data_IF_535065521129
#
_entry.id   IF_535065521129
#
_cell.length_a   1.000
_cell.length_b   1.000
_cell.length_c   1.000
_cell.angle_alpha   90.00
_cell.angle_beta   90.00
_cell.angle_gamma   90.00
#
_symmetry.space_group_name_H-M   'P 1'
#
loop_
_entity.id
_entity.type
_entity.pdbx_description
1 polymer ?
#
# COMPACT_ATOMS: atom_id res chain seq x y z
N UNK A 1 -21.04 7.66 -16.96
CA UNK A 1 -19.51 7.11 -17.55
C UNK A 1 -20.34 5.65 -18.19
N UNK A 2 -19.86 4.93 -19.07
CA UNK A 2 -19.91 3.57 -19.90
C UNK A 2 -18.89 2.97 -19.56
N UNK A 3 -18.53 1.96 -18.38
CA UNK A 3 -17.52 0.94 -19.01
C UNK A 3 -17.58 0.28 -20.27
N UNK A 4 -16.14 0.21 -21.22
CA UNK A 4 -16.00 -0.73 -22.23
C UNK A 4 -16.37 -2.02 -21.79
N UNK A 5 -16.81 -2.80 -22.81
CA UNK A 5 -17.10 -4.21 -22.62
C UNK A 5 -15.76 -4.93 -22.13
N UNK A 6 -15.99 -5.65 -21.19
CA UNK A 6 -15.09 -6.59 -20.76
C UNK A 6 -15.12 -7.99 -20.71
N UNK A 7 -14.27 -8.71 -20.84
CA UNK A 7 -14.55 -10.33 -20.95
C UNK A 7 -12.92 -10.96 -20.62
N UNK A 8 -12.21 -10.29 -20.27
CA UNK A 8 -11.03 -11.21 -19.23
C UNK A 8 -10.83 -9.92 -18.23
N UNK A 9 -10.90 -10.83 -16.80
CA UNK A 9 -10.48 -10.19 -15.89
C UNK A 9 -9.15 -10.88 -14.85
N UNK A 10 -8.26 -10.02 -14.54
CA UNK A 10 -7.44 -10.46 -14.03
C UNK A 10 -7.25 -9.64 -12.49
N UNK A 11 -6.48 -10.67 -11.51
CA UNK A 11 -6.23 -10.20 -10.40
C UNK A 11 -4.93 -10.62 -10.03
N UNK A 12 -3.98 -9.02 -9.49
CA UNK A 12 -2.53 -9.46 -9.09
C UNK A 12 -2.32 -9.48 -8.10
N UNK A 13 -2.12 -9.89 -7.12
CA UNK A 13 -1.20 -10.59 -5.86
C UNK A 13 0.52 -9.48 -5.89
N UNK A 14 0.89 -8.88 -5.78
CA UNK A 14 1.89 -7.32 -6.26
C UNK A 14 3.01 -7.80 -5.40
N UNK A 15 4.28 -7.78 -5.53
CA UNK A 15 5.21 -7.82 -4.62
C UNK A 15 6.35 -6.79 -5.19
N UNK A 16 7.16 -6.07 -4.58
CA UNK A 16 7.93 -5.19 -4.92
C UNK A 16 9.58 -6.22 -4.36
N UNK A 17 9.67 -6.91 -4.36
CA UNK A 17 10.38 -7.95 -3.68
C UNK A 17 11.74 -7.60 -4.98
N UNK A 18 12.43 -8.32 -4.69
CA UNK A 18 14.17 -8.62 -5.56
C UNK A 18 13.56 -8.79 -6.46
N UNK A 19 13.04 -10.13 -5.76
CA UNK A 19 12.54 -11.75 -6.83
C UNK A 19 11.47 -11.73 -6.78
N UNK A 20 10.90 -10.60 -7.65
CA UNK A 20 9.17 -10.37 -8.01
C UNK A 20 8.50 -11.14 -8.87
N UNK A 21 9.29 -11.66 -10.03
CA UNK A 21 8.44 -12.93 -10.51
C UNK A 21 8.02 -14.20 -9.84
N UNK A 22 8.77 -14.53 -8.90
CA UNK A 22 8.10 -15.77 -7.70
C UNK A 22 7.17 -15.29 -7.10
N UNK A 23 6.70 -13.41 -6.44
CA UNK A 23 6.22 -13.38 -5.34
C UNK A 23 4.52 -12.67 -5.98
N UNK A 24 5.03 -12.03 -7.26
CA UNK A 24 3.66 -11.90 -8.30
C UNK A 24 2.99 -12.96 -8.48
N UNK A 25 1.62 -13.12 -7.96
CA UNK A 25 0.47 -14.48 -8.82
C UNK A 25 0.17 -13.83 -9.64
N UNK A 26 -0.60 -13.59 -10.64
CA UNK A 26 -1.55 -13.34 -11.62
C UNK A 26 -2.83 -14.56 -11.57
N UNK A 27 -3.63 -13.70 -11.12
CA UNK A 27 -5.43 -14.55 -11.50
C UNK A 27 -5.50 -14.61 -12.62
N UNK A 28 -6.47 -15.31 -13.43
CA UNK A 28 -7.01 -14.99 -14.92
C UNK A 28 -8.71 -15.51 -14.30
N UNK A 29 -9.67 -14.93 -15.28
CA UNK A 29 -10.82 -15.23 -15.12
C UNK A 29 -11.30 -14.52 -15.97
N UNK A 30 -12.15 -16.18 -16.30
CA UNK A 30 -12.82 -15.57 -18.14
C UNK A 30 -14.69 -15.73 -17.63
N UNK A 31 -15.14 -15.22 -18.21
CA UNK A 31 -17.06 -15.26 -18.33
C UNK A 31 -17.44 -16.88 -18.36
N UNK A 32 -18.00 -17.52 -17.80
CA UNK A 32 -18.51 -19.00 -17.65
C UNK A 32 -20.27 -18.89 -17.79
N UNK A 33 -21.26 -19.29 -19.12
CA UNK A 33 -22.34 -19.38 -18.80
C UNK A 33 -23.39 -20.14 -17.86
N UNK A 34 -22.63 -20.86 -16.84
CA UNK A 34 -23.58 -20.99 -15.96
C UNK A 34 -22.76 -20.45 -14.42
N UNK A 35 -23.78 -20.06 -13.66
CA UNK A 35 -23.09 -19.64 -12.08
C UNK A 35 -22.20 -20.30 -11.87
N UNK A 36 -21.23 -20.00 -10.85
CA UNK A 36 -21.14 -18.65 -11.20
C UNK A 36 -20.56 -18.14 -12.02
N UNK A 37 -20.62 -16.77 -12.75
CA UNK A 37 -20.70 -16.43 -13.69
C UNK A 37 -19.00 -16.15 -14.31
N UNK A 38 -18.06 -16.31 -13.81
CA UNK A 38 -16.87 -16.43 -13.61
C UNK A 38 -16.17 -17.94 -13.41
N UNK A 39 -15.25 -18.21 -14.03
CA UNK A 39 -14.85 -18.80 -14.00
C UNK A 39 -12.67 -18.91 -13.91
N UNK A 40 -12.04 -19.58 -12.60
CA UNK A 40 -10.94 -19.27 -12.38
C UNK A 40 -10.21 -20.08 -13.56
N UNK A 41 -9.11 -19.44 -14.25
CA UNK A 41 -8.58 -20.00 -16.19
C UNK A 41 -7.55 -20.00 -15.93
N UNK A 42 -6.93 -19.80 -15.12
CA UNK A 42 -4.84 -19.79 -14.69
C UNK A 42 -5.03 -18.94 -13.34
N UNK A 43 -3.68 -19.23 -12.50
CA UNK A 43 -3.17 -18.82 -11.32
C UNK A 43 -1.84 -19.39 -11.24
N UNK A 44 -0.83 -18.46 -11.36
CA UNK A 44 0.58 -18.83 -11.76
C UNK A 44 1.34 -17.43 -11.05
N UNK A 45 2.21 -17.79 -10.63
CA UNK A 45 3.74 -17.28 -10.17
C UNK A 45 4.12 -16.18 -11.66
N UNK A 46 4.49 -14.92 -11.65
CA UNK A 46 4.69 -14.13 -12.68
C UNK A 46 5.91 -14.72 -13.18
N UNK A 47 6.71 -15.44 -12.65
CA UNK A 47 8.39 -16.24 -13.17
C UNK A 47 7.81 -16.97 -13.85
N UNK A 48 6.46 -18.30 -13.67
CA UNK A 48 6.11 -19.52 -14.60
C UNK A 48 5.49 -18.59 -15.63
N UNK A 49 5.14 -17.23 -16.16
CA UNK A 49 4.72 -16.74 -17.07
C UNK A 49 6.09 -15.73 -18.23
N UNK A 50 7.12 -15.10 -17.29
CA UNK A 50 7.96 -14.63 -18.19
C UNK A 50 9.53 -14.96 -17.90
N UNK A 51 9.48 -16.25 -17.33
CA UNK A 51 10.96 -16.90 -16.79
C UNK A 51 11.49 -16.36 -16.09
N UNK A 52 11.58 -15.23 -15.55
CA UNK A 52 12.85 -15.08 -14.68
C UNK A 52 11.94 -14.46 -13.37
N UNK A 53 12.56 -14.56 -12.04
CA UNK A 53 12.57 -14.39 -11.08
C UNK A 53 12.44 -12.73 -10.63
N UNK A 54 13.80 -12.14 -11.62
CA UNK A 54 14.23 -10.61 -11.43
C UNK A 54 12.80 -9.40 -11.30
N UNK A 55 12.87 -8.51 -10.67
CA UNK A 55 12.16 -7.76 -10.76
C UNK A 55 11.64 -7.15 -11.91
N UNK A 56 13.10 -6.79 -12.25
CA UNK A 56 12.70 -5.10 -13.52
C UNK A 56 12.12 -6.29 -14.78
N UNK A 57 12.75 -7.19 -14.70
CA UNK A 57 12.04 -7.76 -16.20
C UNK A 57 10.68 -8.50 -16.15
N UNK A 58 10.48 -9.13 -15.34
CA UNK A 58 9.28 -9.42 -14.37
C UNK A 58 8.19 -8.29 -14.95
N UNK A 59 8.08 -6.82 -14.02
CA UNK A 59 7.49 -6.32 -14.14
C UNK A 59 7.59 -5.92 -15.58
N UNK A 60 8.48 -5.92 -16.55
CA UNK A 60 8.55 -5.11 -18.02
C UNK A 60 7.98 -5.99 -18.80
N UNK A 61 7.56 -7.44 -18.51
CA UNK A 61 6.78 -8.14 -19.22
C UNK A 61 5.61 -8.40 -18.39
N UNK A 62 4.99 -7.76 -17.49
CA UNK A 62 3.74 -7.87 -17.40
C UNK A 62 2.74 -7.00 -17.19
N UNK A 63 3.70 -5.21 -18.11
CA UNK A 63 3.36 -4.17 -18.55
C UNK A 63 3.39 -4.64 -20.35
N UNK A 64 3.93 -5.62 -20.49
CA UNK A 64 3.83 -6.11 -21.67
C UNK A 64 2.78 -6.70 -22.08
N UNK A 65 2.06 -7.53 -21.02
CA UNK A 65 1.20 -8.62 -21.54
C UNK A 65 -0.46 -7.58 -20.88
N UNK A 66 -0.34 -6.40 -19.99
CA UNK A 66 -1.45 -5.69 -19.89
C UNK A 66 -1.34 -4.71 -21.24
N UNK A 67 -0.60 -4.11 -21.48
CA UNK A 67 -0.71 -3.41 -23.23
C UNK A 67 -1.10 -4.35 -24.03
N UNK A 68 -0.77 -5.16 -24.15
CA UNK A 68 -1.34 -6.44 -25.26
C UNK A 68 -3.02 -6.75 -24.86
N UNK A 69 -3.09 -6.73 -23.56
CA UNK A 69 -4.43 -7.17 -23.42
C UNK A 69 -5.63 -6.41 -24.20
N UNK A 70 -6.58 -7.07 -24.74
CA UNK A 70 -8.33 -6.27 -24.59
C UNK A 70 -9.53 -6.61 -23.71
N UNK A 71 -10.38 -6.23 -23.83
CA UNK A 71 -11.31 -5.91 -23.36
C UNK A 71 -11.25 -6.63 -21.94
N UNK A 72 -9.88 -6.08 -21.41
CA UNK A 72 -9.63 -6.48 -19.95
C UNK A 72 -9.89 -5.51 -18.54
N UNK A 73 -9.64 -6.00 -17.92
CA UNK A 73 -10.10 -5.50 -16.73
C UNK A 73 -8.57 -6.12 -15.91
N UNK A 74 -7.98 -5.21 -14.90
CA UNK A 74 -6.90 -6.09 -14.51
C UNK A 74 -6.84 -4.90 -12.48
N UNK A 75 -7.03 -5.98 -12.11
CA UNK A 75 -7.16 -5.45 -10.69
C UNK A 75 -5.37 -5.82 -9.88
N UNK A 76 -5.22 -4.78 -9.84
CA UNK A 76 -3.97 -4.68 -8.36
C UNK A 76 -3.92 -4.55 -7.36
N UNK A 77 -2.97 -5.12 -5.91
CA UNK A 77 -3.19 -5.18 -4.60
C UNK A 77 -1.82 -4.42 -4.11
N UNK A 78 -1.57 -2.75 -4.78
CA UNK A 78 -1.11 -1.56 -4.42
C UNK A 78 -1.77 -0.82 -4.96
N UNK A 79 -1.44 -0.05 -3.88
CA UNK A 79 -1.56 1.90 -4.04
C UNK A 79 -1.50 2.40 -5.57
N UNK A 80 -2.37 2.73 -5.92
CA UNK A 80 -1.83 3.82 -7.71
C UNK A 80 -1.60 5.13 -7.07
N UNK A 81 -1.44 5.08 -5.66
CA UNK A 81 -1.23 7.00 -4.96
C UNK A 81 -0.68 6.91 -3.85
N UNK A 82 -0.11 8.31 -3.64
CA UNK A 82 0.87 9.00 -2.13
C UNK A 82 -0.30 9.39 -2.10
N UNK A 83 -0.42 10.00 -0.48
CA UNK A 83 -1.66 10.92 -0.05
C UNK A 83 -1.22 12.07 -0.77
N UNK A 84 -1.90 13.08 -1.23
CA UNK A 84 -1.84 14.03 -1.47
C UNK A 84 -1.07 15.73 -0.75
N UNK A 85 -1.50 14.90 0.47
CA UNK A 85 -1.08 16.30 1.77
C UNK A 85 0.71 15.99 1.40
N UNK A 86 1.12 14.66 0.73
CA UNK A 86 2.91 15.20 0.92
C UNK A 86 3.44 15.92 -0.07
N UNK A 87 2.39 16.74 -0.99
CA UNK A 87 2.45 17.24 -2.10
C UNK A 87 2.08 18.83 -1.93
N UNK A 88 2.79 19.93 -2.34
CA UNK A 88 1.70 21.25 -2.59
C UNK A 88 0.46 21.27 -3.11
N UNK A 89 -0.09 21.99 -2.79
CA UNK A 89 -1.74 21.80 -2.72
C UNK A 89 -1.91 22.30 -4.62
N UNK A 90 -2.49 21.33 -5.26
CA UNK A 90 -3.21 21.21 -6.28
C UNK A 90 -2.04 20.50 -7.18
N UNK A 91 -1.10 20.12 -6.86
CA UNK A 91 -0.25 18.96 -7.48
C UNK A 91 -0.94 17.67 -8.12
N UNK A 92 -0.42 17.51 -9.50
CA UNK A 92 -0.92 16.83 -10.33
C UNK A 92 -0.71 15.36 -9.97
N UNK A 93 -1.51 14.31 -10.27
CA UNK A 93 -1.18 13.01 -9.84
C UNK A 93 -0.31 12.39 -10.99
N UNK A 94 0.21 12.98 -11.67
CA UNK A 94 1.73 12.43 -12.56
C UNK A 94 2.43 13.17 -11.80
N UNK A 95 2.93 14.15 -11.04
CA UNK A 95 4.20 14.94 -10.03
C UNK A 95 4.49 13.67 -9.64
N UNK A 96 3.67 12.88 -9.24
CA UNK A 96 3.73 11.46 -7.94
C UNK A 96 4.61 11.13 -8.63
N UNK A 97 4.81 10.37 -10.06
CA UNK A 97 5.59 9.51 -10.81
C UNK A 97 6.74 10.37 -10.96
N UNK A 98 7.22 11.98 -10.86
CA UNK A 98 8.43 12.29 -11.26
C UNK A 98 9.03 11.87 -9.71
N UNK A 99 8.17 12.71 -8.79
CA UNK A 99 8.61 12.28 -7.06
C UNK A 99 9.39 10.73 -7.04
N UNK A 100 8.72 9.40 -7.68
CA UNK A 100 9.01 8.34 -7.28
C UNK A 100 10.62 7.85 -8.24
N UNK A 101 10.57 8.60 -9.55
CA UNK A 101 11.66 8.11 -10.67
C UNK A 101 12.65 8.98 -9.46
N UNK A 102 12.91 9.92 -9.08
CA UNK A 102 13.99 10.76 -8.28
C UNK A 102 14.99 9.78 -7.30
N UNK A 103 14.19 8.80 -6.79
CA UNK A 103 14.85 7.88 -6.10
C UNK A 103 15.26 6.03 -6.54
N UNK A 104 15.97 5.96 -7.92
CA UNK A 104 15.84 4.83 -8.43
C UNK A 104 15.51 3.69 -7.71
N UNK A 105 16.35 3.13 -7.55
CA UNK A 105 15.51 1.75 -7.08
C UNK A 105 15.47 1.77 -5.00
N UNK A 106 15.88 2.42 -4.93
CA UNK A 106 15.69 3.39 -2.49
C UNK A 106 14.42 3.15 -2.47
N UNK A 107 13.12 2.15 -2.94
CA UNK A 107 11.95 2.46 -2.31
C UNK A 107 11.70 2.71 -1.02
N UNK A 108 13.30 2.28 0.15
CA UNK A 108 12.80 2.58 1.06
C UNK A 108 13.14 4.09 1.87
N UNK A 109 14.26 4.90 1.18
CA UNK A 109 14.91 5.82 1.38
C UNK A 109 13.39 7.02 1.05
N UNK A 110 12.46 6.36 -0.55
CA UNK A 110 11.88 6.97 -0.57
C UNK A 110 10.88 6.96 0.83
N UNK A 111 10.28 5.88 0.85
CA UNK A 111 9.14 5.75 2.19
C UNK A 111 9.67 6.94 3.27
N UNK A 112 11.01 7.07 4.08
CA UNK A 112 11.50 7.48 4.56
C UNK A 112 11.58 9.27 4.22
N UNK A 113 10.93 9.57 3.35
CA UNK A 113 10.88 11.09 2.74
C UNK A 113 9.85 11.39 3.03
N UNK A 114 8.51 10.62 2.48
CA UNK A 114 7.21 10.74 2.67
C UNK A 114 6.74 10.42 4.24
N UNK A 115 7.84 9.95 4.92
CA UNK A 115 7.80 10.11 6.86
C UNK A 115 8.00 11.12 7.19
N UNK A 116 9.63 12.04 6.53
CA UNK A 116 9.62 13.15 6.58
C UNK A 116 9.00 14.48 6.44
N UNK A 117 8.70 14.22 5.07
CA UNK A 117 7.04 15.47 4.87
C UNK A 117 6.17 15.11 5.43
N UNK A 118 5.59 14.03 5.61
CA UNK A 118 4.26 13.97 6.85
C UNK A 118 4.39 14.86 7.88
N UNK A 119 6.06 14.21 8.84
CA UNK A 119 5.60 14.99 10.10
C UNK A 119 6.04 16.25 9.93
N UNK A 120 6.50 17.29 9.02
CA UNK A 120 6.83 18.35 8.72
C UNK A 120 5.87 18.90 8.01
N UNK A 121 4.88 18.58 7.83
CA UNK A 121 3.51 19.26 7.07
C UNK A 121 2.60 18.80 7.92
N UNK A 122 2.57 18.23 8.66
CA UNK A 122 1.39 17.57 8.93
C UNK A 122 1.74 16.99 10.81
N UNK A 123 3.02 17.00 11.43
CA UNK A 123 2.95 16.51 12.66
C UNK A 123 3.01 15.18 12.75
N UNK A 124 2.76 14.48 11.86
CA UNK A 124 2.42 12.71 11.77
C UNK A 124 3.31 12.12 11.13
N UNK A 125 3.48 10.68 11.66
CA UNK A 125 4.48 10.46 10.76
C UNK A 125 3.73 9.13 9.77
N UNK A 126 2.35 8.85 10.05
CA UNK A 126 1.92 8.20 8.62
C UNK A 126 0.51 8.69 8.49
N UNK A 127 0.19 9.05 7.61
CA UNK A 127 -1.04 9.50 6.73
C UNK A 127 -1.86 8.69 5.96
N UNK A 128 -3.42 8.83 5.85
CA UNK A 128 -3.69 7.68 5.19
C UNK A 128 -4.27 8.66 3.93
N UNK A 129 -5.09 7.79 2.94
CA UNK A 129 -5.39 8.80 1.71
C UNK A 129 -6.95 8.55 2.07
N UNK A 130 -8.11 9.56 1.51
CA UNK A 130 -9.37 9.68 1.95
C UNK A 130 -9.53 8.02 1.59
N UNK A 131 -9.71 7.66 0.64
CA UNK A 131 -9.94 6.14 0.12
C UNK A 131 -9.19 5.21 0.58
N UNK A 132 -7.85 5.14 1.53
CA UNK A 132 -7.65 4.48 2.51
C UNK A 132 -8.22 4.23 3.70
N UNK A 133 -8.85 5.32 4.46
CA UNK A 133 -9.91 5.05 5.64
C UNK A 133 -10.89 5.04 5.01
N UNK A 134 -12.30 5.38 4.36
CA UNK A 134 -13.02 5.11 3.61
C UNK A 134 -13.24 3.42 3.52
N UNK A 135 -11.97 2.73 2.43
CA UNK A 135 -11.99 1.37 2.47
C UNK A 135 -11.37 0.72 3.61
N UNK A 136 -10.65 1.62 5.13
CA UNK A 136 -10.40 0.67 6.27
C UNK A 136 -9.26 -0.41 5.43
N UNK A 137 -8.46 0.26 4.70
CA UNK A 137 -6.88 -0.51 4.37
C UNK A 137 -6.50 -0.73 5.55
N UNK A 138 -5.34 -1.44 5.60
CA UNK A 138 -4.51 -2.23 6.94
C UNK A 138 -3.40 -1.00 6.99
N UNK A 139 -2.83 -0.78 5.79
CA UNK A 139 -1.44 0.36 6.32
C UNK A 139 -2.04 1.33 5.25
N UNK A 140 -0.64 2.81 5.51
CA UNK A 140 -0.67 3.82 4.89
C UNK A 140 -0.03 3.20 3.82
N UNK A 141 0.27 3.95 2.37
CA UNK A 141 0.72 3.59 1.32
C UNK A 141 2.05 3.53 1.39
N UNK A 142 2.98 4.02 2.37
CA UNK A 142 4.45 4.29 2.45
C UNK A 142 4.58 3.43 3.84
N UNK A 143 3.97 2.60 4.55
CA UNK A 143 4.54 1.94 5.18
C UNK A 143 5.08 1.07 5.19
N UNK A 144 6.17 0.85 6.50
CA UNK A 144 7.31 -0.24 5.75
C UNK A 144 6.76 -1.49 5.19
N UNK A 145 5.46 -2.13 4.96
CA UNK A 145 5.17 -3.43 4.51
C UNK A 145 4.93 -3.36 3.66
N UNK A 146 4.64 -1.75 2.36
CA UNK A 146 3.78 -1.78 1.71
C UNK A 146 4.51 -0.65 0.91
N UNK A 147 5.80 -0.57 1.40
CA UNK A 147 6.24 1.03 0.35
C UNK A 147 6.80 0.00 -0.71
N UNK A 148 7.42 -1.00 -0.67
CA UNK A 148 8.00 -1.61 -1.82
C UNK A 148 6.94 -1.66 -2.93
N UNK A 149 5.73 -2.45 -2.37
CA UNK A 149 5.06 -2.70 -3.64
C UNK A 149 4.19 -0.98 -3.88
N UNK A 150 4.27 -0.22 -3.45
CA UNK A 150 3.52 1.09 -3.55
C UNK A 150 4.51 1.64 -4.55
N UNK A 151 6.20 1.82 -4.46
CA UNK A 151 7.32 2.22 -5.29
C UNK A 151 6.91 1.95 -6.30
N UNK A 152 7.35 0.49 -6.69
CA UNK A 152 7.81 -0.15 -8.06
C UNK A 152 6.60 -0.49 -8.79
N UNK A 153 5.40 -1.01 -8.01
CA UNK A 153 3.68 -0.72 -8.42
C UNK A 153 3.39 0.73 -9.34
N UNK A 154 4.27 2.03 -8.66
CA UNK A 154 4.06 2.82 -9.15
C UNK A 154 4.57 3.32 -10.42
N UNK A 155 5.88 2.94 -10.05
CA UNK A 155 6.72 3.34 -10.95
C UNK A 155 6.86 2.90 -12.16
N UNK A 156 6.88 1.73 -12.23
CA UNK A 156 7.26 0.42 -13.14
C UNK A 156 6.22 -0.36 -13.55
N UNK A 157 4.82 0.07 -13.37
CA UNK A 157 3.58 -0.89 -14.05
C UNK A 157 2.43 0.59 -14.10
N UNK A 158 2.39 1.16 -13.28
CA UNK A 158 1.18 2.11 -13.14
C UNK A 158 1.71 3.33 -14.24
N UNK A 159 3.01 4.06 -14.05
CA UNK A 159 3.31 5.10 -15.02
C UNK A 159 3.85 4.46 -16.31
N UNK A 160 4.20 3.29 -16.87
CA UNK A 160 3.93 2.86 -18.08
C UNK A 160 2.96 3.02 -18.67
N UNK A 161 1.70 2.42 -17.94
CA UNK A 161 0.22 2.13 -18.58
C UNK A 161 -0.77 3.73 -18.50
N UNK A 162 -0.23 4.60 -17.98
CA UNK A 162 -0.99 5.78 -17.74
C UNK A 162 -1.04 6.64 -19.17
N UNK A 163 0.46 6.32 -19.38
CA UNK A 163 0.63 6.86 -20.78
C UNK A 163 0.23 6.28 -21.87
N UNK A 164 -0.24 5.01 -21.63
CA UNK A 164 -0.93 4.27 -23.28
C UNK A 164 -2.29 4.94 -23.46
N UNK A 165 -2.28 5.03 -24.63
CA UNK A 165 -3.42 5.63 -25.23
C UNK A 165 -5.11 5.07 -24.75
N UNK A 166 -4.66 3.37 -25.38
CA UNK A 166 -5.97 2.64 -24.92
C UNK A 166 -5.91 2.12 -23.56
N UNK A 167 -5.03 2.02 -22.37
CA UNK A 167 -5.11 2.03 -21.05
C UNK A 167 -5.90 3.11 -20.14
N UNK A 168 -7.32 2.99 -19.44
CA UNK A 168 -7.25 3.80 -18.56
C UNK A 168 -7.62 3.42 -16.63
N UNK A 169 -6.42 4.11 -16.43
CA UNK A 169 -6.14 4.11 -14.75
C UNK A 169 -7.19 4.59 -14.05
N UNK A 170 -8.07 3.55 -13.23
CA UNK A 170 -8.93 4.27 -12.23
C UNK A 170 -8.34 4.26 -11.13
N UNK A 171 -8.95 5.37 -10.11
CA UNK A 171 -9.83 6.35 -10.76
C UNK A 171 -9.20 7.98 -11.14
N UNK A 172 -8.29 7.56 -11.62
CA UNK A 172 -7.79 8.61 -12.33
C UNK A 172 -8.08 9.35 -13.50
N UNK A 173 -7.99 8.41 -14.48
CA UNK A 173 -8.46 8.60 -15.95
C UNK A 173 -10.02 8.12 -16.57
N UNK A 174 -10.69 8.60 -15.69
CA UNK A 174 -12.28 8.15 -16.51
C UNK A 174 -12.14 9.04 -17.67
N UNK A 175 -11.92 9.37 -18.30
CA UNK A 175 -11.63 10.60 -19.50
C UNK A 175 -11.60 9.52 -20.93
N UNK A 176 -10.47 8.92 -20.14
CA UNK A 176 -10.37 7.34 -21.42
C UNK A 176 -10.92 6.40 -21.24
N UNK A 177 -12.04 6.09 -20.57
CA UNK A 177 -13.05 5.00 -20.32
C UNK A 177 -13.46 4.44 -21.97
N UNK A 178 -13.85 5.59 -22.50
CA UNK A 178 -14.88 5.16 -24.13
C UNK A 178 -13.84 4.99 -24.95
N UNK A 179 -12.25 5.08 -25.00
CA UNK A 179 -11.45 4.29 -25.99
C UNK A 179 -10.85 3.17 -25.44
N UNK A 180 -10.71 2.79 -24.13
CA UNK A 180 -10.03 2.35 -23.26
C UNK A 180 -10.45 0.44 -23.82
N UNK A 181 -9.49 0.18 -24.15
CA UNK A 181 -8.72 -1.24 -24.60
C UNK A 181 -9.05 -2.41 -23.26
N UNK A 182 -8.65 -1.68 -22.15
CA UNK A 182 -8.04 -2.02 -20.80
C UNK A 182 -8.16 -1.43 -19.58
N UNK A 183 -8.68 -1.79 -18.89
CA UNK A 183 -8.78 -0.96 -17.38
C UNK A 183 -7.73 -1.29 -16.22
N UNK A 184 -7.31 -0.81 -15.68
CA UNK A 184 -6.56 -0.51 -14.21
C UNK A 184 -7.22 -0.43 -13.20
N UNK A 185 -7.20 -0.74 -12.09
CA UNK A 185 -7.93 -0.83 -11.24
C UNK A 185 -7.43 -1.38 -9.17
N UNK A 186 -7.05 -0.41 -8.58
CA UNK A 186 -6.10 -0.83 -7.41
C UNK A 186 -7.46 -1.50 -6.68
N UNK A 187 -7.12 -2.12 -5.99
CA UNK A 187 -7.79 -3.64 -5.15
C UNK A 187 -6.92 -3.92 -4.29
N UNK A 188 -8.31 -3.50 -2.72
CA UNK A 188 -7.21 -4.17 -1.44
C UNK A 188 -7.79 -5.28 -0.89
N UNK A 189 -7.12 -6.86 -1.24
CA UNK A 189 -8.02 -8.07 -0.78
C UNK A 189 -8.90 -7.53 0.59
N UNK A 190 -7.90 -7.50 1.79
CA UNK A 190 -8.25 -7.59 3.33
C UNK A 190 -9.35 -6.37 3.05
N UNK A 191 -9.66 -5.45 2.57
CA UNK A 191 -10.75 -4.46 2.20
C UNK A 191 -12.04 -5.13 1.89
N UNK A 192 -11.79 -5.63 0.83
CA UNK A 192 -12.82 -6.32 0.17
C UNK A 192 -13.50 -7.48 0.85
N UNK A 193 -12.62 -8.36 1.61
CA UNK A 193 -12.80 -9.12 2.51
C UNK A 193 -13.81 -8.97 3.51
N UNK A 194 -13.52 -7.78 4.21
CA UNK A 194 -13.73 -6.96 5.58
C UNK A 194 -15.12 -6.63 4.43
N UNK A 195 -15.18 -5.92 3.84
CA UNK A 195 -16.71 -5.33 3.25
C UNK A 195 -17.82 -6.55 3.06
N UNK A 196 -17.09 -7.41 2.75
CA UNK A 196 -17.95 -8.72 3.11
C UNK A 196 -18.01 -9.57 3.54
N UNK A 197 -18.23 -9.27 4.69
CA UNK A 197 -18.01 -10.10 6.06
C UNK A 197 -17.72 -11.26 6.02
N UNK A 198 -16.29 -11.66 5.16
CA UNK A 198 -15.58 -12.54 5.41
C UNK A 198 -14.73 -12.61 5.43
N UNK A 199 -13.82 -13.63 6.46
CA UNK A 199 -12.76 -13.72 7.32
C UNK A 199 -11.80 -12.75 6.76
N UNK A 200 -10.92 -11.76 6.99
CA UNK A 200 -9.81 -10.60 6.50
C UNK A 200 -8.73 -10.51 7.53
N UNK A 201 -8.44 -11.48 8.34
CA UNK A 201 -7.40 -11.62 9.13
C UNK A 201 -6.57 -12.95 8.93
N UNK A 202 -5.76 -13.00 9.60
CA UNK A 202 -4.73 -14.54 9.46
C UNK A 202 -4.57 -15.40 8.47
N UNK A 203 -4.90 -14.75 7.12
CA UNK A 203 -4.89 -15.85 5.93
C UNK A 203 -3.69 -15.94 5.47
N UNK A 204 -2.46 -15.15 5.81
CA UNK A 204 -1.37 -14.92 4.69
C UNK A 204 -0.39 -15.61 5.91
N UNK A 205 0.70 -16.15 5.54
CA UNK A 205 1.73 -16.64 6.77
C UNK A 205 2.95 -15.25 6.25
N UNK A 206 3.16 -14.54 7.59
CA UNK A 206 3.98 -13.66 7.14
C UNK A 206 5.60 -14.34 7.59
N UNK A 207 5.65 -15.49 8.18
CA UNK A 207 7.06 -16.37 9.31
C UNK A 207 7.28 -17.07 8.56
N UNK A 208 6.69 -17.73 6.92
CA UNK A 208 7.10 -18.67 6.30
C UNK A 208 6.87 -20.06 6.82
N UNK A 209 6.75 -21.00 6.44
CA UNK A 209 6.73 -22.49 7.60
C UNK A 209 5.34 -22.69 6.91
N UNK A 210 4.91 -23.77 7.48
CA UNK A 210 3.51 -24.40 7.13
C UNK A 210 2.87 -23.54 7.69
N UNK A 211 0.99 -24.10 7.60
CA UNK A 211 -0.07 -22.93 7.79
C UNK A 211 -0.52 -23.57 9.24
N UNK A 212 -0.72 -22.58 10.23
CA UNK A 212 -1.32 -22.85 11.70
C UNK A 212 -2.59 -23.41 11.39
N UNK A 213 -3.36 -24.50 12.27
CA UNK A 213 -4.66 -24.93 12.32
C UNK A 213 -5.55 -23.53 12.06
N UNK A 214 -5.34 -22.37 12.56
CA UNK A 214 -6.56 -20.89 12.21
C UNK A 214 -6.42 -20.58 11.40
N UNK A 215 -4.85 -20.41 10.17
CA UNK A 215 -4.84 -20.03 9.20
C UNK A 215 -4.98 -21.11 8.21
N UNK A 216 -5.07 -22.00 8.50
CA UNK A 216 -6.18 -23.25 7.41
C UNK A 216 -7.49 -22.96 7.47
N UNK A 217 -8.15 -22.99 8.25
CA UNK A 217 -9.42 -22.78 8.91
C UNK A 217 -9.59 -21.45 8.39
N UNK A 218 -9.37 -20.14 8.34
CA UNK A 218 -9.29 -18.68 7.95
C UNK A 218 -9.23 -19.22 5.89
N UNK A 219 -8.34 -19.34 5.84
CA UNK A 219 -8.35 -19.69 4.54
C UNK A 219 -9.55 -20.66 3.38
N UNK A 220 -9.73 -22.05 4.16
CA UNK A 220 -11.30 -22.89 3.66
C UNK A 220 -12.23 -21.30 3.95
N UNK A 221 -12.27 -21.09 4.71
CA UNK A 221 -13.69 -19.93 4.81
C UNK A 221 -13.51 -19.09 3.39
N UNK A 222 -12.54 -18.90 2.99
CA UNK A 222 -12.53 -17.58 2.40
C UNK A 222 -12.79 -18.48 1.12
N UNK A 223 -12.22 -19.39 0.70
CA UNK A 223 -12.13 -20.25 -0.62
C UNK A 223 -14.01 -21.01 -0.74
N UNK A 224 -14.45 -21.69 0.89
CA UNK A 224 -16.02 -21.82 0.05
C UNK A 224 -16.04 -20.23 -0.38
N UNK A 225 -16.48 -19.25 0.44
CA UNK A 225 -16.88 -17.77 0.09
C UNK A 225 -16.97 -18.03 -1.67
N UNK A 226 -15.51 -17.46 -1.90
CA UNK A 226 -14.92 -17.57 -3.43
C UNK A 226 -15.59 -18.28 -4.17
N UNK A 227 -15.68 -19.77 -3.88
CA UNK A 227 -16.28 -20.68 -4.95
C UNK A 227 -17.92 -20.47 -4.89
N UNK A 228 -18.46 -19.69 -4.25
CA UNK A 228 -19.91 -18.59 -4.60
C UNK A 228 -20.02 -17.83 -5.47
N UNK A 229 -19.28 -17.13 -5.57
CA UNK A 229 -18.95 -15.86 -6.55
C UNK A 229 -17.81 -16.56 -8.00
N UNK A 230 -17.07 -17.27 -7.92
CA UNK A 230 -16.36 -17.89 -9.16
C UNK A 230 -15.62 -19.33 -8.86
N UNK A 231 -15.99 -20.27 -9.68
CA UNK A 231 -16.00 -20.94 -10.47
C UNK A 231 -14.39 -21.37 -10.22
N UNK A 232 -13.94 -22.66 -9.38
CA UNK A 232 -13.12 -22.71 -8.75
C UNK A 232 -12.45 -24.23 -9.16
N UNK A 233 -11.66 -24.73 -9.98
CA UNK A 233 -11.11 -26.02 -10.17
C UNK A 233 -10.32 -26.15 -9.21
N UNK A 234 -10.30 -27.89 -8.91
CA UNK A 234 -9.92 -28.77 -8.11
C UNK A 234 -7.99 -28.86 -8.05
N UNK A 235 -7.31 -28.07 -9.16
CA UNK A 235 -6.03 -27.57 -9.47
C UNK A 235 -5.89 -26.64 -8.46
N UNK A 236 -6.57 -25.56 -8.75
CA UNK A 236 -6.47 -23.91 -8.03
C UNK A 236 -6.88 -24.29 -6.49
N UNK A 237 -7.87 -24.77 -6.63
CA UNK A 237 -7.68 -24.98 -4.84
C UNK A 237 -6.76 -25.18 -4.23
N UNK A 238 -6.01 -26.53 -4.84
CA UNK A 238 -4.63 -27.28 -4.44
C UNK A 238 -3.92 -25.87 -4.05
N UNK A 239 -3.37 -25.44 -4.92
CA UNK A 239 -2.52 -24.08 -5.00
C UNK A 239 -2.70 -22.98 -4.45
N UNK A 240 -3.97 -22.12 -4.01
CA UNK A 240 -4.42 -21.21 -3.13
C UNK A 240 -3.57 -21.72 -1.76
N UNK A 241 -4.26 -23.44 -1.36
CA UNK A 241 -4.30 -23.68 -0.05
C UNK A 241 -3.07 -24.08 0.70
N UNK A 242 -1.78 -24.60 -0.48
CA UNK A 242 -0.38 -25.03 -0.56
C UNK A 242 0.42 -23.49 -0.71
N UNK A 243 0.47 -22.02 -1.10
CA UNK A 243 0.91 -21.52 -1.33
C UNK A 243 0.90 -20.96 -0.05
N UNK A 244 2.34 -20.62 0.80
CA UNK A 244 2.26 -19.99 2.20
C UNK A 244 2.12 -18.45 1.97
N UNK A 245 1.62 -17.87 0.84
CA UNK A 245 1.62 -16.35 1.06
C UNK A 245 2.25 -15.70 1.64
N UNK A 246 3.94 -15.82 1.66
CA UNK A 246 4.95 -15.19 2.55
C UNK A 246 5.48 -14.49 1.36
N UNK A 247 5.96 -13.78 1.21
CA UNK A 247 7.25 -12.63 0.61
C UNK A 247 8.22 -12.90 1.17
N UNK A 248 9.49 -13.93 0.77
CA UNK A 248 10.31 -14.44 1.70
C UNK A 248 11.19 -13.04 2.37
N UNK A 249 10.99 -11.36 1.99
CA UNK A 249 11.53 -10.25 2.10
C UNK A 249 12.12 -10.10 3.11
N UNK A 250 11.79 -10.66 4.33
CA UNK A 250 11.75 -10.13 5.67
C UNK A 250 13.06 -10.72 6.19
N UNK A 251 13.62 -12.07 5.76
CA UNK A 251 15.28 -12.43 6.08
C UNK A 251 16.38 -12.18 5.65
N UNK A 252 16.51 -11.38 4.94
CA UNK A 252 17.72 -10.49 3.87
C UNK A 252 18.11 -9.24 4.10
N UNK A 253 17.67 -8.58 4.65
CA UNK A 253 18.02 -6.91 4.40
C UNK A 253 17.84 -6.14 5.91
N UNK A 254 18.99 -6.67 7.02
CA UNK A 254 19.45 -6.33 8.02
C UNK A 254 21.35 -6.27 7.52
N UNK A 255 21.11 -4.52 7.27
CA UNK A 255 22.58 -4.15 7.08
C UNK A 255 23.21 -4.41 8.30
N UNK A 256 24.31 -5.17 8.29
CA UNK A 256 25.45 -5.32 9.17
C UNK A 256 25.93 -3.54 9.09
N UNK A 257 25.39 -2.97 10.10
CA UNK A 257 26.05 -1.37 9.93
C UNK A 257 27.53 -1.58 10.93
N UNK A 258 28.87 -1.72 10.02
CA UNK A 258 29.74 -1.68 10.36
C UNK A 258 29.64 0.05 9.97
N UNK A 259 30.33 0.81 10.92
CA UNK A 259 30.77 2.40 11.03
C UNK A 259 31.70 2.27 10.20
N UNK A 260 32.11 2.17 8.80
CA UNK A 260 33.36 3.37 7.60
C UNK A 260 32.96 4.37 8.17
N UNK A 261 34.24 4.27 8.80
CA UNK A 261 35.20 5.99 9.09
C UNK A 261 34.90 6.83 7.81
N UNK A 262 34.38 7.84 7.88
CA UNK A 262 34.86 9.35 6.96
C UNK A 262 36.14 9.51 6.54
N UNK A 263 36.29 9.78 5.38
CA UNK A 263 37.33 9.84 4.70
C UNK A 263 37.71 12.04 4.90
N UNK A 264 39.02 11.92 6.17
CA UNK A 264 39.49 13.13 6.32
C UNK A 264 39.55 13.96 5.04
N UNK A 265 39.75 15.46 4.73
CA UNK A 265 40.27 16.64 3.37
C UNK A 265 41.49 16.25 3.43
N UNK A 266 42.12 16.40 2.11
CA UNK A 266 43.27 16.55 2.04
C UNK A 266 43.74 17.55 1.81
N UNK A 267 44.80 18.34 2.89
CA UNK A 267 45.33 18.96 2.93
C UNK A 267 46.99 19.11 2.60
N UNK A 268 47.49 19.80 1.08
CA UNK A 268 48.72 19.76 0.84
C UNK A 268 50.14 19.85 1.75
N UNK A 269 51.06 18.97 1.04
CA UNK A 269 52.21 19.08 1.43
C UNK A 269 52.75 20.05 1.31
N UNK A 270 53.54 20.50 2.25
CA UNK A 270 55.11 21.05 2.17
C UNK A 270 56.36 20.65 3.66
N UNK A 271 57.32 20.55 3.64
CA UNK A 271 58.33 19.18 4.26
C UNK A 271 59.12 19.88 5.39
N UNK A 272 59.40 19.31 6.25
CA UNK A 272 60.53 19.24 6.65
C UNK A 272 60.61 18.41 8.27
N UNK A 273 61.77 17.37 7.60
CA UNK A 273 62.67 17.30 8.71
C UNK A 273 62.76 16.12 9.95
N UNK A 274 63.61 15.39 10.76
CA UNK A 274 63.19 14.30 11.18
C UNK A 274 63.42 14.06 13.19
N UNK A 275 62.68 13.47 13.78
CA UNK A 275 62.80 13.47 15.17
C UNK A 275 62.24 11.85 15.38
N UNK A 276 62.78 11.47 16.41
CA UNK A 276 63.30 10.22 17.34
C UNK A 276 62.25 9.73 18.32
N UNK A 277 61.99 8.39 18.46
CA UNK A 277 61.54 7.73 19.59
C UNK A 277 59.95 7.96 19.87
N UNK A 278 59.47 7.02 20.64
CA UNK A 278 59.63 5.80 21.22
C UNK A 278 58.37 5.24 21.44
N UNK A 279 58.76 3.83 22.01
CA UNK A 279 57.24 2.38 21.97
C UNK A 279 56.22 3.25 23.25
N UNK A 280 55.16 2.12 23.16
CA UNK A 280 54.37 2.51 24.00
C UNK A 280 52.51 1.87 23.59
N UNK A 281 52.66 0.73 24.35
CA UNK A 281 51.88 -0.50 24.51
C UNK A 281 50.14 0.02 24.51
N UNK A 282 49.94 -1.34 23.80
CA UNK A 282 48.30 -1.84 23.07
C UNK A 282 47.83 -2.57 24.83
N UNK A 283 46.99 -1.12 25.87
CA UNK A 283 45.83 -2.12 26.41
C UNK A 283 44.34 -2.09 26.20
N UNK A 284 43.53 -3.52 25.21
CA UNK A 284 42.59 -3.04 25.57
C UNK A 284 41.75 -3.39 26.91
N UNK A 285 40.74 -2.35 27.21
CA UNK A 285 39.85 -2.93 28.23
C UNK A 285 38.28 -2.49 27.78
N UNK A 286 37.28 -3.20 27.71
CA UNK A 286 35.95 -3.03 27.89
C UNK A 286 35.48 -2.03 28.98
N UNK A 287 34.93 -0.99 29.07
CA UNK A 287 34.10 -0.57 29.93
C UNK A 287 32.39 -1.50 30.16
N UNK A 288 32.18 -2.22 31.58
CA UNK A 288 31.00 -2.46 31.93
C UNK A 288 30.11 -1.40 32.43
N UNK A 289 28.69 -1.70 32.36
CA UNK A 289 27.47 -0.86 32.71
C UNK A 289 27.76 -0.54 34.22
N UNK A 290 27.49 0.59 34.87
CA UNK A 290 26.59 0.54 36.10
C UNK A 290 25.92 1.85 35.81
N UNK A 291 24.79 1.31 36.45
CA UNK A 291 23.87 2.20 37.21
C UNK A 291 24.03 3.32 37.66
N UNK A 292 23.55 4.53 37.79
CA UNK A 292 23.36 5.82 39.51
C UNK A 292 22.05 6.13 38.58
N UNK A 293 21.77 6.48 39.92
CA UNK A 293 20.23 6.72 40.51
C UNK A 293 19.25 8.30 40.15
N UNK A 294 18.53 8.34 40.23
CA UNK A 294 17.25 9.91 40.34
C UNK A 294 18.07 10.87 41.06
N UNK A 295 17.30 11.91 40.49
CA UNK A 295 16.96 13.10 41.71
C UNK A 295 16.40 14.39 40.89
N UNK A 296 15.51 14.80 40.64
CA UNK A 296 14.88 16.15 40.15
C UNK A 296 15.29 17.71 40.73
N UNK A 297 15.65 19.07 40.09
CA UNK A 297 15.60 20.09 40.52
C UNK A 297 14.32 21.16 40.33
N UNK A 298 13.56 21.69 41.14
CA UNK A 298 12.49 22.92 40.90
C UNK A 298 13.42 24.11 40.85
N UNK A 299 12.52 25.06 41.11
CA UNK A 299 11.99 25.59 41.69
C UNK A 299 10.41 26.26 41.66
N UNK A 300 9.50 26.40 42.33
CA UNK A 300 9.41 27.58 43.39
C UNK A 300 8.61 28.82 42.24
N UNK A 301 6.83 28.95 42.59
CA UNK A 301 6.32 29.92 43.49
C UNK A 301 6.93 31.20 43.37
N UNK A 302 6.08 32.19 43.73
CA UNK A 302 4.54 32.35 44.18
C UNK A 302 4.97 34.13 43.70
N UNK A 303 3.80 35.10 43.74
CA UNK A 303 2.16 35.48 44.44
C UNK A 303 1.48 36.12 43.14
N UNK A 304 -0.33 35.94 43.36
CA UNK A 304 -0.95 36.86 44.11
C UNK A 304 -1.73 37.75 43.52
N UNK A 305 -2.84 37.64 42.57
CA UNK A 305 -4.28 38.08 43.07
C UNK A 305 -4.57 39.17 43.66
N UNK A 306 -5.72 39.78 43.68
CA UNK A 306 -6.95 39.11 43.30
C UNK A 306 -7.90 40.60 42.87
N UNK A 307 -9.53 40.18 42.17
CA UNK A 307 -10.52 40.85 42.42
C UNK A 307 -11.08 41.62 40.59
N UNK A 308 -12.16 40.82 40.18
CA UNK A 308 -13.69 40.64 40.42
C UNK A 308 -14.53 42.15 39.88
N UNK A 309 -15.95 42.04 39.07
CA UNK A 309 -16.72 41.37 38.89
C UNK A 309 -17.70 42.04 37.83
N UNK A 310 -18.81 41.20 37.30
CA UNK A 310 -20.20 41.68 37.01
C UNK A 310 -19.93 42.18 35.12
N UNK A 311 -20.81 41.53 34.39
CA UNK A 311 -22.57 41.09 34.72
C UNK A 311 -23.00 40.62 33.40
N UNK A 312 -24.27 40.56 33.76
CA UNK A 312 -24.85 39.97 32.79
C UNK A 312 -25.80 40.30 32.05
N UNK A 313 -26.02 39.31 30.75
CA UNK A 313 -26.89 39.48 29.62
C UNK A 313 -28.50 40.24 29.48
N UNK A 314 -29.56 40.33 28.46
CA UNK A 314 -30.06 39.39 27.98
C UNK A 314 -30.48 39.84 26.33
N UNK A 315 -31.13 38.56 25.55
CA UNK A 315 -31.95 39.29 24.28
C UNK A 315 -31.14 38.56 23.28
N UNK A 316 -31.00 38.12 22.08
CA UNK A 316 -32.96 37.69 21.68
C UNK A 316 -32.57 36.23 20.83
N UNK A 317 -33.78 35.46 20.88
CA UNK A 317 -34.25 34.65 19.82
C UNK A 317 -34.28 34.89 18.40
N UNK A 318 -33.64 33.74 17.53
CA UNK A 318 -34.94 33.49 16.21
C UNK A 318 -34.69 31.93 16.40
N UNK A 319 -35.88 31.41 15.97
CA UNK A 319 -35.63 29.85 15.71
C UNK A 319 -36.39 29.88 14.09
N UNK A 320 -35.82 28.90 12.82
CA UNK A 320 -36.11 28.57 12.22
C UNK A 320 -36.66 27.17 11.87
N UNK A 321 -37.97 27.22 11.61
CA UNK A 321 -38.57 25.71 11.87
C UNK A 321 -38.94 25.23 9.97
N UNK A 322 -37.94 24.48 9.69
CA UNK A 322 -39.04 23.25 8.69
C UNK A 322 -38.47 21.79 9.00
N UNK A 323 -39.74 21.25 9.63
CA UNK A 323 -39.88 20.12 9.63
C UNK A 323 -41.24 19.70 8.25
N UNK A 324 -41.13 19.25 7.78
CA UNK A 324 -42.70 18.96 6.94
C UNK A 324 -42.36 17.13 6.87
N UNK A 325 -43.66 16.70 7.51
CA UNK A 325 -43.76 14.68 7.48
C UNK A 325 -44.48 15.05 5.97
N UNK A 326 -44.18 13.54 6.08
CA UNK A 326 -45.16 12.78 5.10
C UNK A 326 -46.60 13.19 5.28
N UNK A 327 -47.55 12.83 3.94
CA UNK A 327 -48.63 11.75 4.24
C UNK A 327 -48.41 9.92 3.88
N UNK A 328 -49.05 9.13 4.38
CA UNK A 328 -48.96 8.13 3.84
C UNK A 328 -50.26 7.77 3.17
N UNK A 329 -50.37 7.28 1.88
CA UNK A 329 -51.86 6.93 1.14
C UNK A 329 -51.04 5.70 0.64
N UNK A 330 -52.24 4.52 1.26
CA UNK A 330 -52.15 3.66 0.16
C UNK A 330 -53.78 3.52 -0.39
N UNK A 331 -53.79 3.15 -1.24
CA UNK A 331 -55.17 2.42 -2.09
C UNK A 331 -54.73 1.22 -3.58
N UNK A 332 -55.26 0.52 -3.15
CA UNK A 332 -55.20 -0.88 -3.91
C UNK A 332 -55.99 -1.03 -5.52
N UNK A 333 -56.15 -1.67 -6.50
CA UNK A 333 -56.54 -2.27 -7.70
C UNK A 333 -56.08 -1.77 -8.54
N UNK A 334 -55.57 -2.70 -9.77
CA UNK A 334 -56.70 -3.84 -10.36
C UNK A 334 -56.79 -3.58 -11.73
N UNK A 335 -56.88 -4.67 -12.41
CA UNK A 335 -56.82 -4.10 -14.01
C UNK A 335 -55.79 -3.79 -15.03
N UNK A 336 -55.36 -4.14 -16.29
CA UNK A 336 -55.66 -5.20 -16.89
C UNK A 336 -54.94 -5.63 -18.39
N UNK A 337 -54.48 -5.78 -18.84
CA UNK A 337 -54.48 -6.01 -20.44
C UNK A 337 -53.91 -7.71 -20.77
N UNK A 338 -54.26 -7.97 -21.62
CA UNK A 338 -53.41 -9.64 -22.29
C UNK A 338 -53.23 -11.01 -21.36
#
# INVERSE_FOLDING_TARGET
>A
MKLPVLEHFFGVDFSGARQAGDFIWVAELEPHPRPPRLALTSLRPLSAICGTAERAPALAHLVGSILESERALWGFDFPFGLPVELFPKGTPWEEQFAFLSEWEDDAYGCGLECVRRATELLQRKHIRRASDTEARTPFDTFHYRLIYQTFFGMRDVVNPLRRAACTAVLPFQYRKLARAKRVVVECCPGSVLKLLGVPHQNYKQPKGGPLTRVRRATRHAILEWLEGAVRVGDRFRRVIMRNPGGTRSTRSSRPSARPTRCPRPITARSPSTPGTGTRGTCTCAKPHLERVVNTPVRPACRDQVPFASSGQAPGAQQRNPFVTRQPRGNLRTEFGSR
#
